data_IF_128451424072
#
_entry.id   IF_128451424072
#
_cell.length_a   1.000
_cell.length_b   1.000
_cell.length_c   1.000
_cell.angle_alpha   90.00
_cell.angle_beta   90.00
_cell.angle_gamma   90.00
#
_symmetry.space_group_name_H-M   'P 1'
#
loop_
_entity.id
_entity.type
_entity.pdbx_description
1 polymer ?
#
# COMPACT_ATOMS: atom_id res chain seq x y z
N UNK A 1 -34.02 5.00 -27.13
CA UNK A 1 -32.72 5.10 -26.45
C UNK A 1 -32.10 3.45 -25.74
N UNK A 2 -33.59 3.18 -25.20
CA UNK A 2 -32.72 1.74 -24.41
C UNK A 2 -32.55 0.45 -24.94
N UNK A 3 -33.07 0.49 -26.18
CA UNK A 3 -33.26 -0.90 -27.28
C UNK A 3 -32.01 -0.50 -28.02
N UNK A 4 -31.13 0.83 -28.35
CA UNK A 4 -29.90 0.66 -29.19
C UNK A 4 -29.00 0.32 -28.40
N UNK A 5 -29.20 0.28 -27.32
CA UNK A 5 -28.54 0.02 -25.94
C UNK A 5 -28.23 -1.23 -25.59
N UNK A 6 -29.60 -2.24 -25.63
CA UNK A 6 -29.51 -3.42 -25.44
C UNK A 6 -28.76 -4.32 -26.43
N UNK A 7 -29.15 -3.84 -27.94
CA UNK A 7 -28.78 -4.14 -28.97
C UNK A 7 -27.33 -4.38 -29.57
N UNK A 8 -26.45 -3.32 -28.66
CA UNK A 8 -24.89 -3.22 -28.46
C UNK A 8 -24.64 -3.86 -27.57
N UNK A 9 -25.32 -4.47 -26.48
CA UNK A 9 -24.60 -5.14 -25.45
C UNK A 9 -24.42 -6.55 -25.87
N UNK A 10 -25.47 -6.80 -26.17
CA UNK A 10 -26.11 -8.08 -27.29
C UNK A 10 -24.75 -8.45 -28.48
N UNK A 11 -24.45 -7.34 -29.28
CA UNK A 11 -23.24 -7.78 -30.18
C UNK A 11 -22.15 -8.53 -29.45
N UNK A 12 -21.58 -9.35 -30.21
CA UNK A 12 -20.28 -9.85 -29.54
C UNK A 12 -19.29 -9.31 -29.93
N UNK A 13 -18.63 -8.27 -29.39
CA UNK A 13 -17.43 -7.74 -29.40
C UNK A 13 -15.93 -8.29 -28.96
N UNK A 14 -15.30 -8.79 -30.63
CA UNK A 14 -14.20 -9.38 -31.07
C UNK A 14 -13.16 -8.51 -30.37
N UNK A 15 -13.31 -7.32 -30.79
CA UNK A 15 -11.95 -6.64 -30.11
C UNK A 15 -11.46 -6.44 -28.85
N UNK A 16 -12.02 -6.52 -27.91
CA UNK A 16 -11.93 -6.60 -26.80
C UNK A 16 -10.90 -8.14 -26.03
N UNK A 17 -11.81 -9.33 -27.08
CA UNK A 17 -10.99 -10.43 -27.42
C UNK A 17 -9.49 -10.48 -27.64
N UNK A 18 -9.63 -9.75 -28.86
CA UNK A 18 -8.47 -9.71 -29.44
C UNK A 18 -7.13 -8.56 -28.63
N UNK A 19 -7.62 -7.60 -28.52
CA UNK A 19 -6.81 -6.37 -27.33
C UNK A 19 -6.31 -7.58 -25.72
N UNK A 20 -7.08 -8.48 -25.66
CA UNK A 20 -6.55 -9.10 -24.04
C UNK A 20 -5.68 -9.92 -24.73
N UNK A 21 -5.77 -10.46 -26.03
CA UNK A 21 -4.68 -11.61 -26.19
C UNK A 21 -3.49 -10.82 -26.71
N UNK A 22 -3.46 -10.08 -27.50
CA UNK A 22 -2.55 -9.26 -27.73
C UNK A 22 -2.00 -8.82 -26.43
N UNK A 23 -2.31 -8.05 -25.84
CA UNK A 23 -1.88 -7.51 -24.51
C UNK A 23 -1.12 -9.14 -23.70
N UNK A 24 -1.32 -9.89 -23.32
CA UNK A 24 -0.91 -10.89 -23.10
C UNK A 24 0.33 -11.45 -23.92
N UNK A 25 0.02 -11.44 -25.07
CA UNK A 25 1.17 -11.84 -26.12
C UNK A 25 2.43 -11.19 -25.87
N UNK A 26 2.01 -9.61 -25.77
CA UNK A 26 3.00 -8.42 -25.13
C UNK A 26 3.26 -8.92 -23.87
N UNK A 27 3.13 -8.79 -23.19
CA UNK A 27 3.35 -9.55 -21.68
C UNK A 27 4.26 -10.60 -21.75
N UNK A 28 4.28 -11.60 -22.43
CA UNK A 28 5.20 -12.34 -22.81
C UNK A 28 6.22 -12.50 -23.51
N UNK A 29 5.78 -11.34 -24.46
CA UNK A 29 7.45 -11.14 -25.30
C UNK A 29 8.56 -10.37 -24.55
N UNK A 30 7.88 -9.40 -23.47
CA UNK A 30 8.64 -8.23 -22.84
C UNK A 30 8.13 -6.86 -22.98
N UNK A 31 7.41 -6.76 -24.26
CA UNK A 31 7.08 -5.48 -25.01
C UNK A 31 5.99 -4.96 -24.00
N UNK A 32 5.35 -5.29 -23.12
CA UNK A 32 5.05 -4.63 -21.93
C UNK A 32 5.16 -5.25 -20.34
N UNK A 33 5.73 -4.28 -19.85
CA UNK A 33 6.60 -4.79 -18.43
C UNK A 33 5.14 -4.15 -17.62
N UNK A 34 4.71 -4.91 -16.65
CA UNK A 34 4.03 -4.44 -15.38
C UNK A 34 5.23 -3.17 -14.64
N UNK A 35 3.99 -2.09 -13.77
CA UNK A 35 4.67 -0.93 -13.30
C UNK A 35 5.13 -1.47 -12.38
N UNK A 36 6.56 -1.03 -12.08
CA UNK A 36 7.11 -1.57 -10.76
C UNK A 36 6.79 -0.41 -9.64
N UNK A 37 6.11 -1.33 -8.38
CA UNK A 37 5.80 -0.65 -7.02
C UNK A 37 6.62 -0.30 -6.23
N UNK A 38 7.73 -0.28 -6.58
CA UNK A 38 8.75 -0.08 -5.77
C UNK A 38 8.96 -1.11 -4.39
N UNK A 39 7.92 -1.89 -4.30
CA UNK A 39 7.77 -2.70 -2.93
C UNK A 39 7.90 -4.96 -3.46
N UNK A 40 8.78 -5.06 -3.39
CA UNK A 40 9.29 -6.69 -3.86
C UNK A 40 8.57 -7.58 -3.71
N UNK A 41 7.62 -7.70 -2.98
CA UNK A 41 6.41 -8.71 -2.53
C UNK A 41 5.33 -8.57 -2.69
N UNK A 42 5.07 -7.07 -3.46
CA UNK A 42 4.03 -6.21 -3.74
C UNK A 42 4.10 -6.74 -5.48
N UNK A 43 4.82 -6.52 -6.02
CA UNK A 43 5.20 -7.16 -7.71
C UNK A 43 5.54 -8.39 -7.54
N UNK A 44 5.20 -9.13 -6.81
CA UNK A 44 5.57 -10.68 -6.47
C UNK A 44 4.26 -11.39 -6.91
N UNK A 45 3.42 -10.73 -5.54
CA UNK A 45 2.17 -11.04 -5.48
C UNK A 45 1.14 -10.54 -6.98
N UNK A 46 1.46 -9.51 -7.81
CA UNK A 46 1.17 -9.02 -9.05
C UNK A 46 1.22 -9.01 -10.16
N UNK A 47 2.17 -10.60 -10.66
CA UNK A 47 2.52 -11.00 -11.59
C UNK A 47 3.58 -10.08 -12.28
N UNK A 48 4.89 -9.01 -11.12
CA UNK A 48 6.08 -8.12 -11.26
C UNK A 48 5.53 -7.23 -11.41
N UNK A 49 4.68 -6.45 -10.76
CA UNK A 49 4.19 -5.19 -10.81
C UNK A 49 2.77 -4.70 -10.85
N UNK A 50 2.25 -3.53 -11.12
CA UNK A 50 1.20 -2.94 -10.57
C UNK A 50 1.18 -3.61 -12.70
N UNK A 51 -0.46 -4.21 -12.63
CA UNK A 51 -1.33 -4.09 -13.91
C UNK A 51 -2.04 -3.33 -14.66
N UNK A 52 -2.77 -3.23 -15.72
CA UNK A 52 -3.60 -2.18 -15.80
C UNK A 52 -4.73 -2.83 -15.67
N UNK A 53 -6.25 -2.41 -15.43
CA UNK A 53 -7.39 -2.92 -15.09
C UNK A 53 -7.38 -3.48 -13.68
N UNK A 54 -6.51 -3.35 -13.04
CA UNK A 54 -6.29 -4.08 -11.27
C UNK A 54 -6.58 -2.84 -10.44
N UNK A 55 -7.21 -3.32 -9.26
CA UNK A 55 -7.20 -2.79 -8.17
C UNK A 55 -6.98 -2.88 -6.68
N UNK A 56 -5.49 -2.46 -6.49
CA UNK A 56 -4.83 -3.04 -5.11
C UNK A 56 -5.47 -2.09 -3.96
N UNK A 57 -6.02 -2.80 -3.13
CA UNK A 57 -6.56 -1.63 -1.79
C UNK A 57 -5.69 -1.98 -0.33
N UNK A 58 -5.26 -1.34 -0.01
CA UNK A 58 -3.93 -1.32 0.95
C UNK A 58 -4.81 -0.64 2.45
N UNK A 59 -5.09 -1.27 3.49
CA UNK A 59 -5.66 -1.19 4.27
C UNK A 59 -5.09 -1.09 5.75
N UNK A 60 -5.20 -0.35 6.36
CA UNK A 60 -4.16 -0.38 7.88
C UNK A 60 -5.12 0.75 8.85
N UNK A 61 -5.03 0.49 10.41
CA UNK A 61 -5.09 1.43 11.26
C UNK A 61 -4.36 2.78 11.31
N UNK A 62 -5.02 3.88 11.42
CA UNK A 62 -4.78 4.61 11.55
C UNK A 62 -3.13 4.92 11.90
N UNK A 63 -2.24 5.95 11.49
CA UNK A 63 -1.16 5.46 11.86
C UNK A 63 -0.20 4.26 11.53
N UNK A 64 -0.48 3.72 10.84
CA UNK A 64 0.08 2.18 10.67
C UNK A 64 0.92 2.65 9.00
N UNK A 65 1.46 3.77 8.89
CA UNK A 65 1.99 4.03 7.44
C UNK A 65 1.31 3.97 6.22
N UNK A 66 0.26 3.68 5.75
CA UNK A 66 -0.43 4.13 4.68
C UNK A 66 0.40 4.71 3.60
N UNK A 67 -0.07 5.79 4.24
CA UNK A 67 0.37 6.60 3.13
C UNK A 67 2.44 7.12 2.88
N UNK A 68 3.07 6.58 4.24
CA UNK A 68 4.54 6.06 3.85
C UNK A 68 4.47 4.84 2.57
N UNK A 69 3.79 4.00 2.67
CA UNK A 69 3.96 2.79 1.65
C UNK A 69 2.98 3.61 0.34
N UNK A 70 2.51 3.99 0.18
CA UNK A 70 1.40 4.73 -1.33
C UNK A 70 2.71 6.27 -1.77
N UNK A 71 3.50 6.53 -0.50
CA UNK A 71 4.66 7.26 -1.17
C UNK A 71 5.97 6.23 -2.00
N UNK A 72 6.44 5.19 -1.03
CA UNK A 72 6.76 4.45 -2.24
C UNK A 72 6.61 3.71 -3.38
N UNK A 73 5.43 3.74 -3.44
CA UNK A 73 4.72 3.09 -4.61
C UNK A 73 5.04 4.16 -5.71
N UNK A 74 4.43 5.81 -5.08
CA UNK A 74 4.05 7.83 -6.27
C UNK A 74 5.70 6.94 -6.36
N UNK A 75 7.00 7.20 -5.45
CA UNK A 75 8.65 7.31 -6.04
C UNK A 75 8.62 5.96 -6.85
N UNK A 76 8.30 5.31 -7.01
CA UNK A 76 9.25 4.16 -8.21
C UNK A 76 8.19 4.27 -9.01
N UNK A 77 7.02 4.17 -9.38
CA UNK A 77 6.08 5.03 -11.04
C UNK A 77 6.73 6.22 -11.12
N UNK A 78 7.10 6.88 -10.57
CA UNK A 78 8.01 8.16 -11.08
C UNK A 78 9.40 8.54 -11.15
N UNK A 79 10.52 6.96 -11.05
CA UNK A 79 11.58 7.29 -10.85
C UNK A 79 12.56 7.20 -12.00
N UNK A 80 11.73 6.47 -13.06
CA UNK A 80 12.20 6.44 -14.46
C UNK A 80 11.56 7.93 -15.64
N UNK A 81 11.93 9.23 -15.54
CA UNK A 81 11.76 10.37 -16.42
C UNK A 81 11.03 9.89 -17.93
N UNK A 82 11.45 8.48 -18.37
CA UNK A 82 10.73 8.34 -19.82
C UNK A 82 10.25 7.59 -19.87
N UNK A 83 9.33 7.12 -18.37
CA UNK A 83 8.32 6.54 -18.30
C UNK A 83 6.74 6.83 -18.94
N UNK A 84 5.73 5.95 -19.79
CA UNK A 84 5.02 6.63 -20.05
C UNK A 84 3.66 6.40 -18.94
N UNK A 85 3.92 7.10 -18.28
CA UNK A 85 2.73 7.32 -16.99
C UNK A 85 2.36 8.23 -17.02
N UNK A 86 0.80 8.26 -16.28
CA UNK A 86 -0.05 9.64 -15.49
C UNK A 86 -0.51 8.80 -14.11
N UNK A 87 -0.15 9.55 -12.87
CA UNK A 87 -0.27 9.66 -11.85
C UNK A 87 -1.70 10.75 -11.74
N UNK A 88 -2.59 9.97 -11.54
CA UNK A 88 -4.03 11.01 -10.59
C UNK A 88 -4.14 10.44 -9.13
N UNK A 89 -3.68 11.62 -8.15
CA UNK A 89 -3.96 11.26 -6.80
C UNK A 89 -5.00 11.80 -5.84
N UNK A 90 -5.95 11.61 -5.63
CA UNK A 90 -7.11 11.97 -4.79
C UNK A 90 -6.53 11.96 -3.11
N UNK A 91 -5.95 13.20 -2.59
CA UNK A 91 -5.64 12.94 -1.65
C UNK A 91 -6.47 13.85 -0.52
N UNK A 92 -7.31 13.16 0.47
CA UNK A 92 -8.41 13.73 1.20
C UNK A 92 -7.96 14.26 2.66
N UNK A 93 -7.25 13.26 2.96
CA UNK A 93 -6.69 13.16 4.50
C UNK A 93 -5.50 13.92 4.76
N UNK A 94 -4.95 14.73 4.03
CA UNK A 94 -3.83 15.23 4.46
C UNK A 94 -3.44 16.59 3.63
N UNK A 95 -3.30 18.04 3.89
CA UNK A 95 -2.92 18.97 3.13
C UNK A 95 -1.58 19.21 2.61
N UNK A 96 -1.52 19.52 1.37
CA UNK A 96 0.04 19.20 0.88
C UNK A 96 0.94 19.16 2.01
N UNK A 97 1.15 20.49 2.45
CA UNK A 97 2.21 21.41 2.81
C UNK A 97 2.58 20.56 4.15
N UNK A 98 1.46 19.58 4.95
CA UNK A 98 1.71 18.39 5.91
C UNK A 98 2.63 17.30 5.28
N UNK A 99 2.20 16.85 4.19
CA UNK A 99 3.17 15.93 3.09
C UNK A 99 4.21 16.02 2.89
N UNK A 100 4.57 17.55 2.40
CA UNK A 100 5.89 17.88 2.26
C UNK A 100 6.63 18.06 3.37
N UNK A 101 6.18 18.12 4.59
CA UNK A 101 6.79 18.43 5.62
C UNK A 101 7.22 16.86 6.64
N UNK A 102 6.22 16.77 5.84
CA UNK A 102 6.38 14.50 6.52
C UNK A 102 8.00 14.07 5.53
N UNK A 103 8.13 14.37 3.95
CA UNK A 103 8.76 14.42 3.72
C UNK A 103 10.05 14.63 3.86
N UNK A 104 9.70 16.17 3.68
CA UNK A 104 11.33 16.80 4.29
C UNK A 104 11.73 16.36 6.14
N UNK A 105 10.79 15.86 6.88
CA UNK A 105 11.49 15.23 8.08
C UNK A 105 12.36 14.05 8.09
N UNK A 106 11.87 13.19 7.26
CA UNK A 106 12.94 11.88 6.50
C UNK A 106 13.78 12.19 5.65
N UNK A 107 13.69 13.11 5.12
CA UNK A 107 15.28 12.89 3.99
C UNK A 107 16.08 13.77 5.14
N UNK A 108 15.87 15.08 5.59
CA UNK A 108 16.50 15.72 6.45
C UNK A 108 17.12 14.98 8.04
N UNK A 109 15.82 14.29 8.15
CA UNK A 109 16.50 13.26 9.48
C UNK A 109 16.22 14.55 10.76
N UNK A 110 15.71 15.75 10.58
CA UNK A 110 15.50 16.67 11.58
C UNK A 110 14.20 16.80 12.12
N UNK A 111 13.86 16.63 13.38
CA UNK A 111 12.55 17.38 13.83
C UNK A 111 12.01 18.53 13.12
N UNK A 112 10.05 18.14 13.21
CA UNK A 112 9.51 19.62 12.69
C UNK A 112 9.83 20.63 13.16
N UNK A 113 10.20 21.10 14.25
CA UNK A 113 10.27 22.33 15.06
C UNK A 113 11.69 23.01 14.42
N UNK A 114 12.56 22.34 14.17
CA UNK A 114 13.77 22.90 13.58
C UNK A 114 13.75 22.83 12.19
N UNK A 115 12.34 22.52 11.49
CA UNK A 115 12.42 22.61 9.60
C UNK A 115 11.56 24.03 9.81
N UNK A 116 10.54 24.28 10.93
CA UNK A 116 9.58 25.05 10.75
C UNK A 116 9.95 26.54 11.39
N UNK A 117 11.10 26.00 11.89
CA UNK A 117 11.40 27.21 13.30
C UNK A 117 13.07 27.63 12.56
N UNK A 118 13.73 27.33 12.14
CA UNK A 118 14.99 27.74 11.11
C UNK A 118 14.86 27.94 10.12
N UNK A 119 15.41 28.91 9.03
CA UNK A 119 15.89 29.13 8.09
C UNK A 119 16.36 27.91 7.17
N UNK A 120 15.95 27.61 6.62
CA UNK A 120 16.63 26.65 5.73
C UNK A 120 18.51 26.75 4.83
N UNK A 121 19.21 26.27 5.27
CA UNK A 121 20.21 26.11 5.08
C UNK A 121 20.57 26.08 3.65
N UNK A 122 22.08 26.32 2.84
CA UNK A 122 22.28 25.78 1.49
C UNK A 122 22.41 24.70 1.34
N UNK A 123 23.06 23.82 2.66
CA UNK A 123 22.98 22.53 2.26
C UNK A 123 21.91 21.83 1.81
N UNK A 124 20.95 22.13 2.49
CA UNK A 124 19.74 21.67 2.56
C UNK A 124 18.79 22.13 1.26
N UNK A 125 19.46 23.03 0.37
CA UNK A 125 18.25 23.52 -0.47
C UNK A 125 18.27 22.49 -1.33
N UNK A 126 19.40 21.55 -2.05
CA UNK A 126 18.96 20.56 -2.85
C UNK A 126 17.67 19.34 -2.71
N UNK A 127 17.46 19.42 -0.79
CA UNK A 127 16.76 18.38 -0.30
C UNK A 127 15.16 19.03 -1.12
N UNK A 128 15.00 19.86 -0.26
CA UNK A 128 13.94 20.99 -0.98
C UNK A 128 13.62 20.75 -2.39
N UNK A 129 14.58 21.16 -3.01
CA UNK A 129 14.22 21.28 -4.61
C UNK A 129 13.63 19.75 -5.25
N UNK A 130 14.30 18.80 -4.75
CA UNK A 130 14.38 17.60 -5.24
C UNK A 130 13.08 17.52 -4.84
N UNK A 131 12.51 17.33 -3.71
CA UNK A 131 10.89 17.14 -3.19
C UNK A 131 9.92 18.25 -3.90
N UNK A 132 10.31 19.53 -4.12
CA UNK A 132 9.43 20.43 -4.63
C UNK A 132 9.07 19.47 -6.37
N UNK A 133 10.42 19.24 -6.94
CA UNK A 133 10.57 18.75 -8.27
C UNK A 133 9.51 17.59 -8.60
N UNK A 134 9.36 16.55 -7.62
CA UNK A 134 8.35 15.72 -7.42
C UNK A 134 6.71 15.54 -7.28
N UNK A 135 6.66 17.05 -6.53
CA UNK A 135 5.43 17.16 -6.97
C UNK A 135 5.33 18.46 -8.21
N UNK A 136 5.59 19.06 -8.86
CA UNK A 136 5.56 19.73 -9.99
C UNK A 136 6.12 18.53 -10.92
N UNK A 137 6.18 17.62 -11.32
CA UNK A 137 6.10 16.49 -12.43
C UNK A 137 4.91 16.26 -12.55
N UNK A 138 4.71 16.76 -13.73
CA UNK A 138 3.87 16.84 -15.00
C UNK A 138 3.11 16.06 -15.24
N UNK A 139 3.72 14.07 -14.90
CA UNK A 139 3.32 13.32 -14.91
C UNK A 139 2.57 13.13 -13.37
N UNK A 140 2.13 13.62 -12.29
CA UNK A 140 1.91 13.39 -11.46
C UNK A 140 0.80 14.45 -11.37
N UNK A 141 -0.53 14.28 -11.02
CA UNK A 141 -1.47 15.24 -10.55
C UNK A 141 -2.35 14.97 -8.91
N UNK A 142 -2.14 15.79 -8.33
CA UNK A 142 -3.05 15.60 -6.81
C UNK A 142 -4.49 16.48 -6.92
N UNK A 143 -5.12 15.88 -5.94
CA UNK A 143 -6.29 16.69 -5.83
C UNK A 143 -6.72 16.81 -4.72
N UNK A 144 -7.39 18.00 -3.78
CA UNK A 144 -7.36 18.05 -2.26
C UNK A 144 -8.65 18.04 -1.83
N UNK A 145 -9.84 18.30 -3.06
CA UNK A 145 -10.39 19.02 -2.75
C UNK A 145 -11.82 17.56 -2.43
N UNK A 146 -12.38 17.92 -1.57
CA UNK A 146 -13.67 16.98 -1.13
C UNK A 146 -14.36 16.44 -1.99
N UNK A 147 -14.46 15.15 -2.52
CA UNK A 147 -15.25 15.00 -3.75
C UNK A 147 -16.20 13.69 -3.41
N UNK A 148 -17.43 13.79 -4.01
CA UNK A 148 -18.35 13.05 -4.13
C UNK A 148 -17.97 11.64 -4.47
N UNK A 149 -18.24 10.21 -4.74
CA UNK A 149 -18.02 9.28 -5.81
C UNK A 149 -18.17 9.32 -7.27
N UNK A 150 -19.79 10.36 -7.27
CA UNK A 150 -19.51 10.90 -9.00
C UNK A 150 -18.84 12.05 -9.44
N UNK A 151 -18.25 12.86 -9.07
CA UNK A 151 -17.03 13.68 -8.91
C UNK A 151 -15.95 12.70 -8.71
N UNK A 152 -15.12 11.88 -8.51
CA UNK A 152 -14.19 11.20 -8.40
C UNK A 152 -14.34 10.06 -10.01
N UNK A 153 -15.61 9.97 -9.87
CA UNK A 153 -15.83 9.03 -11.82
C UNK A 153 -15.22 10.39 -12.26
N UNK A 154 -16.51 11.31 -12.78
CA UNK A 154 -15.89 11.82 -13.87
C UNK A 154 -14.56 12.86 -13.78
N UNK A 155 -14.17 12.96 -12.90
CA UNK A 155 -12.80 13.66 -12.73
C UNK A 155 -12.01 12.59 -13.40
N UNK A 156 -11.90 11.07 -13.11
CA UNK A 156 -11.49 10.70 -13.15
C UNK A 156 -11.29 10.12 -14.77
N UNK A 157 -12.32 10.01 -15.06
CA UNK A 157 -12.87 9.52 -16.27
C UNK A 157 -12.06 11.07 -17.41
N UNK A 158 -12.53 11.86 -17.49
CA UNK A 158 -11.50 12.55 -18.02
C UNK A 158 -10.23 12.87 -17.94
N UNK A 159 -9.84 12.76 -17.02
CA UNK A 159 -8.15 12.57 -16.84
C UNK A 159 -7.74 11.67 -17.57
N UNK A 160 -8.20 10.52 -17.33
CA UNK A 160 -8.27 9.00 -19.03
C UNK A 160 -8.14 9.62 -20.04
N UNK A 161 -9.38 10.46 -20.89
CA UNK A 161 -9.76 10.64 -21.54
C UNK A 161 -9.03 11.86 -22.64
N UNK A 162 -8.12 12.62 -21.46
CA UNK A 162 -7.09 13.70 -21.75
C UNK A 162 -5.69 13.31 -22.26
N UNK A 163 -5.71 11.95 -21.37
CA UNK A 163 -4.54 11.33 -21.58
C UNK A 163 -4.31 10.10 -21.63
N UNK A 164 -5.26 10.00 -23.14
CA UNK A 164 -5.75 8.75 -23.45
C UNK A 164 -4.51 8.30 -24.63
N UNK A 165 -3.66 8.97 -25.11
CA UNK A 165 -2.51 8.19 -25.63
C UNK A 165 -1.17 8.00 -24.61
N UNK A 166 -1.55 8.45 -23.25
CA UNK A 166 -0.72 7.54 -22.21
C UNK A 166 -0.90 6.03 -22.02
N UNK A 167 0.29 5.36 -21.69
CA UNK A 167 0.13 4.00 -21.66
C UNK A 167 -0.54 3.28 -20.40
N UNK A 168 0.49 4.26 -19.49
CA UNK A 168 -0.29 3.92 -18.05
C UNK A 168 -0.95 5.23 -17.52
N UNK A 169 -2.17 4.92 -16.76
CA UNK A 169 -2.59 5.88 -15.61
C UNK A 169 -2.83 4.98 -14.19
N UNK A 170 -2.11 5.10 -13.54
CA UNK A 170 -2.39 5.09 -11.90
C UNK A 170 -3.25 5.78 -11.23
N UNK A 171 -4.32 5.97 -10.61
CA UNK A 171 -5.12 6.21 -9.71
C UNK A 171 -4.69 5.62 -7.86
N UNK A 172 -4.95 6.86 -8.01
CA UNK A 172 -4.41 6.40 -6.17
C UNK A 172 -5.66 7.50 -4.89
N UNK A 173 -6.13 6.98 -4.42
CA UNK A 173 -7.29 7.27 -3.32
C UNK A 173 -7.04 7.36 -2.13
N UNK A 174 -6.28 8.17 -1.34
CA UNK A 174 -5.78 8.23 -0.62
C UNK A 174 -7.36 9.29 0.92
N UNK A 175 -7.76 8.46 1.62
CA UNK A 175 -8.66 7.61 1.63
C UNK A 175 -9.68 6.98 1.41
N UNK A 176 -10.69 6.17 1.10
CA UNK A 176 -11.59 5.67 0.57
C UNK A 176 -12.91 6.61 1.92
N UNK A 177 -12.50 6.02 3.22
CA UNK A 177 -13.45 6.58 4.08
C UNK A 177 -13.63 7.87 4.07
N UNK A 178 -13.15 8.39 3.32
CA UNK A 178 -13.23 10.34 3.90
C UNK A 178 -14.31 11.06 2.65
N UNK A 179 -14.22 10.16 1.54
CA UNK A 179 -15.24 10.14 0.20
C UNK A 179 -16.50 11.42 0.93
N UNK A 180 -16.64 12.44 0.27
CA UNK A 180 -17.79 13.09 0.63
C UNK A 180 -19.38 12.22 -0.09
N UNK A 181 -20.07 11.60 1.38
CA UNK A 181 -21.92 10.92 0.75
C UNK A 181 -22.47 12.12 0.50
N UNK A 182 -23.11 11.49 -0.58
CA UNK A 182 -24.30 12.65 -0.71
C UNK A 182 -26.19 12.04 -0.08
N UNK A 183 -26.00 10.58 -0.23
CA UNK A 183 -27.39 10.03 0.17
C UNK A 183 -27.65 8.96 0.88
N UNK A 184 -25.97 8.31 0.77
CA UNK A 184 -26.35 7.08 1.41
C UNK A 184 -25.28 7.33 3.13
N UNK A 185 -25.79 6.14 3.58
CA UNK A 185 -24.88 6.11 4.88
C UNK A 185 -23.32 5.92 4.86
N UNK A 186 -22.68 5.21 3.30
CA UNK A 186 -21.37 5.16 3.45
C UNK A 186 -21.30 5.48 1.97
N UNK A 187 -20.07 6.08 1.21
CA UNK A 187 -19.90 6.73 0.12
C UNK A 187 -18.97 5.36 -0.43
N UNK A 188 -18.47 4.63 0.10
CA UNK A 188 -17.70 3.15 0.20
C UNK A 188 -18.12 2.13 -1.22
N UNK A 189 -19.52 1.64 -1.18
CA UNK A 189 -20.17 1.08 -1.93
C UNK A 189 -19.98 2.05 -3.33
N UNK A 190 -20.72 3.05 -3.34
CA UNK A 190 -21.07 3.79 -4.72
C UNK A 190 -19.14 3.81 -5.73
N UNK A 191 -18.59 4.19 -4.88
CA UNK A 191 -16.95 4.54 -4.85
C UNK A 191 -16.13 3.16 -5.90
N UNK A 192 -16.93 1.98 -4.94
CA UNK A 192 -16.12 1.09 -5.49
C UNK A 192 -16.99 0.26 -6.83
N UNK A 193 -18.26 0.63 -6.97
CA UNK A 193 -18.90 0.08 -8.07
C UNK A 193 -18.48 1.13 -9.73
N UNK A 194 -18.23 2.39 -9.04
CA UNK A 194 -17.76 3.39 -10.34
C UNK A 194 -15.94 3.42 -10.30
N UNK A 195 -14.96 3.48 -9.54
CA UNK A 195 -14.06 2.43 -9.59
C UNK A 195 -14.14 0.78 -10.66
N UNK A 196 -15.09 -0.04 -10.31
CA UNK A 196 -15.21 -1.12 -10.99
C UNK A 196 -15.66 -0.97 -12.81
N UNK A 197 -16.16 0.29 -12.53
CA UNK A 197 -16.96 0.90 -14.24
C UNK A 197 -16.01 1.36 -15.02
N UNK A 198 -14.86 2.05 -14.34
CA UNK A 198 -13.63 2.55 -15.00
C UNK A 198 -12.96 1.74 -15.46
N UNK A 199 -12.38 0.61 -14.41
CA UNK A 199 -11.61 -0.51 -14.90
C UNK A 199 -12.31 -1.54 -15.76
N UNK A 200 -13.74 -1.15 -16.00
CA UNK A 200 -14.18 -2.40 -17.27
C UNK A 200 -14.36 -1.17 -18.64
N UNK A 201 -14.38 0.19 -18.07
CA UNK A 201 -13.62 0.76 -20.03
C UNK A 201 -12.45 1.09 -20.16
N UNK A 202 -11.46 0.82 -19.40
CA UNK A 202 -10.36 1.15 -19.53
C UNK A 202 -9.35 0.09 -19.18
N UNK A 203 -9.69 -1.21 -19.49
CA UNK A 203 -9.23 -2.30 -19.06
C UNK A 203 -7.34 -2.40 -19.14
N UNK A 204 -6.88 -2.03 -20.35
CA UNK A 204 -5.77 -1.70 -20.80
C UNK A 204 -4.44 -0.83 -20.27
N UNK A 205 -5.49 0.23 -19.53
CA UNK A 205 -4.67 1.35 -19.08
C UNK A 205 -5.28 1.92 -18.28
N UNK A 206 -5.81 1.67 -17.24
CA UNK A 206 -5.80 2.08 -15.87
C UNK A 206 -5.95 1.15 -14.39
N UNK A 207 -5.11 1.86 -13.70
CA UNK A 207 -5.09 0.55 -12.66
C UNK A 207 -5.35 1.42 -11.51
N UNK A 208 -5.97 1.07 -11.10
CA UNK A 208 -6.20 1.83 -8.74
C UNK A 208 -5.43 1.52 -7.70
N UNK A 209 -4.60 2.10 -6.56
CA UNK A 209 -4.35 1.94 -5.83
C UNK A 209 -5.48 2.51 -4.57
N UNK A 210 -5.78 2.10 -3.93
CA UNK A 210 -7.06 2.66 -2.66
C UNK A 210 -6.70 2.45 -1.39
N UNK A 211 -6.28 3.68 -0.68
CA UNK A 211 -5.99 3.20 0.99
C UNK A 211 -7.86 3.28 1.74
N UNK A 212 -7.68 2.15 2.85
CA UNK A 212 -8.57 1.50 3.22
C UNK A 212 -7.90 1.82 4.37
N UNK A 213 -9.13 1.97 5.56
CA UNK A 213 -9.34 1.53 7.35
C UNK A 213 -9.99 0.32 7.95
N UNK A 214 -9.00 -0.40 8.73
CA UNK A 214 -9.13 -1.73 9.31
C UNK A 214 -10.31 -0.85 10.58
N UNK A 215 -11.02 -2.20 10.79
CA UNK A 215 -11.99 -1.86 12.58
C UNK A 215 -11.08 -1.66 13.20
N UNK A 216 -11.80 -1.32 14.38
CA UNK A 216 -11.29 -0.89 15.61
C UNK A 216 -10.87 -2.50 16.74
N UNK A 217 -11.86 -3.56 16.06
CA UNK A 217 -11.97 -4.45 16.72
C UNK A 217 -10.41 -5.40 16.91
N UNK A 218 -9.54 -4.99 15.53
CA UNK A 218 -8.43 -6.08 15.63
C UNK A 218 -7.48 -5.43 16.49
N UNK A 219 -7.54 -4.34 17.00
CA UNK A 219 -7.01 -3.78 18.32
C UNK A 219 -7.55 -4.57 19.67
N UNK A 220 -8.76 -4.95 19.70
CA UNK A 220 -8.94 -5.49 21.09
C UNK A 220 -8.22 -6.73 21.08
N UNK A 221 -8.22 -7.61 19.73
CA UNK A 221 -7.12 -8.81 19.89
C UNK A 221 -5.77 -8.59 20.16
N UNK A 222 -5.25 -7.30 19.37
CA UNK A 222 -3.30 -6.80 20.10
C UNK A 222 -3.59 -7.02 21.31
N UNK A 223 -4.60 -6.72 21.96
CA UNK A 223 -4.29 -5.67 23.68
C UNK A 223 -4.87 -6.87 24.35
N UNK A 224 -5.77 -8.64 24.06
CA UNK A 224 -6.11 -8.90 24.99
C UNK A 224 -4.67 -9.94 25.07
N UNK A 225 -5.15 -10.86 26.27
CA UNK A 225 -4.00 -11.74 27.29
C UNK A 225 -3.70 -12.68 27.28
N UNK A 226 -4.52 -13.50 26.07
CA UNK A 226 -5.12 -14.88 25.98
C UNK A 226 -3.87 -15.24 25.32
N UNK A 227 -2.63 -15.06 24.77
CA UNK A 227 -1.50 -15.41 24.72
C UNK A 227 -1.26 -15.46 23.11
N UNK A 228 -2.67 -15.92 22.42
CA UNK A 228 -3.30 -16.75 20.77
C UNK A 228 -2.79 -15.68 19.86
N UNK A 229 -1.48 -15.53 19.53
CA UNK A 229 -0.66 -14.63 18.27
C UNK A 229 -1.49 -15.30 17.04
N UNK A 230 -1.47 -15.99 17.31
CA UNK A 230 -2.64 -16.51 15.46
C UNK A 230 -3.52 -15.31 15.48
N UNK A 231 -4.18 -14.71 16.85
CA UNK A 231 -5.16 -13.90 16.47
C UNK A 231 -4.81 -12.51 16.12
N UNK A 232 -3.36 -12.70 16.43
CA UNK A 232 -3.08 -11.11 15.35
C UNK A 232 -3.01 -10.63 14.33
N UNK A 233 -3.76 -11.58 13.17
CA UNK A 233 -3.17 -11.44 11.69
C UNK A 233 -4.64 -10.52 12.24
N UNK A 234 -4.39 -9.89 11.06
CA UNK A 234 -5.18 -9.24 9.98
C UNK A 234 -6.11 -10.33 9.00
N UNK A 235 -7.60 -10.01 8.69
CA UNK A 235 -8.40 -10.77 8.34
C UNK A 235 -9.55 -10.10 7.75
N UNK A 236 -10.20 -10.43 6.82
CA UNK A 236 -11.01 -10.08 6.13
C UNK A 236 -12.44 -9.02 6.85
N UNK A 237 -12.35 -9.86 8.32
CA UNK A 237 -13.66 -9.31 8.98
C UNK A 237 -13.16 -7.87 9.62
N UNK A 238 -11.64 -7.50 9.36
CA UNK A 238 -11.03 -6.30 10.01
C UNK A 238 -11.31 -4.92 9.14
N UNK A 239 -11.49 -5.23 8.17
CA UNK A 239 -11.75 -4.32 6.85
C UNK A 239 -12.77 -3.97 6.87
N UNK A 240 -12.87 -2.45 6.79
CA UNK A 240 -14.15 -1.35 7.52
C UNK A 240 -14.38 -1.77 5.60
N UNK A 241 -15.66 -1.61 5.70
CA UNK A 241 -16.47 -1.87 4.30
C UNK A 241 -16.26 -3.26 3.57
N UNK A 242 -15.54 -4.33 4.27
CA UNK A 242 -15.12 -5.76 3.79
C UNK A 242 -15.79 -6.36 2.98
N UNK A 243 -16.95 -6.39 2.57
CA UNK A 243 -17.70 -7.41 1.78
C UNK A 243 -17.06 -6.61 0.17
N UNK A 244 -18.04 -4.99 0.22
CA UNK A 244 -17.38 -4.72 -1.29
C UNK A 244 -16.10 -4.54 -1.59
N UNK A 245 -14.71 -3.95 -0.85
CA UNK A 245 -13.72 -4.30 -0.53
C UNK A 245 -13.48 -5.23 -0.77
N UNK A 246 -13.56 -6.38 -0.46
CA UNK A 246 -13.04 -7.95 -0.77
C UNK A 246 -14.03 -8.85 -2.02
N UNK A 247 -15.45 -8.10 -2.64
CA UNK A 247 -15.46 -8.04 -3.71
C UNK A 247 -14.79 -7.91 -5.11
N UNK A 248 -14.70 -6.37 -5.56
CA UNK A 248 -14.02 -5.19 -5.94
C UNK A 248 -12.45 -5.18 -6.31
N UNK A 249 -11.73 -5.50 -5.28
CA UNK A 249 -10.29 -5.56 -5.31
C UNK A 249 -9.70 -6.46 -5.88
N UNK A 250 -8.59 -7.05 -6.56
CA UNK A 250 -8.02 -7.73 -6.64
C UNK A 250 -6.95 -8.28 -5.92
N UNK A 251 -6.18 -7.36 -5.59
CA UNK A 251 -5.68 -7.30 -4.23
C UNK A 251 -5.79 -6.72 -3.53
N UNK A 252 -5.66 -7.56 -1.97
CA UNK A 252 -6.18 -6.50 -0.59
C UNK A 252 -4.99 -6.92 0.72
N UNK A 253 -3.63 -5.94 0.89
CA UNK A 253 -3.05 -5.85 1.42
C UNK A 253 -3.13 -5.10 2.84
N UNK A 254 -3.41 -5.93 3.94
CA UNK A 254 -3.31 -5.35 5.10
C UNK A 254 -2.13 -5.21 5.61
N UNK A 255 -1.65 -3.68 6.23
CA UNK A 255 -0.24 -3.42 7.18
C UNK A 255 -0.51 -3.04 8.35
N UNK A 256 0.34 -3.63 8.99
CA UNK A 256 0.61 -3.13 10.52
C UNK A 256 2.06 -2.84 10.73
N UNK A 257 1.97 -1.71 11.79
CA UNK A 257 3.44 -1.01 12.07
C UNK A 257 2.85 -1.36 13.87
N UNK A 258 4.11 -2.61 14.18
CA UNK A 258 3.81 -3.09 15.59
C UNK A 258 3.97 -1.91 16.65
N UNK A 259 4.80 -1.12 16.33
CA UNK A 259 5.59 0.10 17.35
C UNK A 259 4.41 1.51 17.22
N UNK A 260 3.34 1.48 16.26
CA UNK A 260 2.23 2.34 16.43
C UNK A 260 0.89 1.46 17.35
N UNK A 261 0.86 0.26 17.18
CA UNK A 261 -0.34 0.05 18.25
C UNK A 261 0.62 -1.10 19.38
N UNK A 262 1.66 -0.63 19.80
CA UNK A 262 2.44 -1.27 21.65
C UNK A 262 2.58 -2.66 21.14
N UNK A 263 2.99 -3.12 19.94
CA UNK A 263 3.37 -4.68 20.13
C UNK A 263 4.38 -5.07 19.14
N UNK A 264 5.51 -4.17 19.46
CA UNK A 264 7.00 -4.11 19.10
C UNK A 264 7.67 -5.47 19.22
N UNK A 265 7.30 -5.99 21.11
CA UNK A 265 8.34 -7.12 21.44
C UNK A 265 7.43 -8.03 21.09
N UNK A 266 5.79 -8.04 20.76
CA UNK A 266 4.80 -9.70 20.82
C UNK A 266 4.74 -9.92 19.09
N UNK A 267 4.87 -8.94 18.26
CA UNK A 267 4.78 -9.11 16.70
C UNK A 267 6.14 -9.92 16.57
N UNK A 268 6.09 -11.45 16.33
CA UNK A 268 6.39 -12.15 15.60
C UNK A 268 6.09 -13.28 14.81
N UNK A 269 7.39 -13.32 13.82
CA UNK A 269 6.75 -14.28 12.57
C UNK A 269 8.04 -15.33 12.68
N UNK A 270 7.61 -16.43 11.91
CA UNK A 270 8.20 -17.75 11.72
C UNK A 270 8.95 -17.61 10.25
N UNK A 271 10.21 -17.09 10.08
CA UNK A 271 10.71 -17.48 8.63
C UNK A 271 11.28 -19.06 8.34
N UNK A 272 10.83 -19.71 7.13
CA UNK A 272 11.57 -21.00 6.64
C UNK A 272 13.18 -20.75 6.67
N UNK A 273 13.88 -19.79 6.50
CA UNK A 273 15.52 -19.39 6.46
C UNK A 273 15.46 -18.14 7.20
N UNK A 274 16.56 -18.16 7.92
CA UNK A 274 17.12 -16.78 8.88
C UNK A 274 17.76 -15.72 8.01
N UNK A 275 17.63 -15.96 7.09
CA UNK A 275 17.56 -14.71 5.76
C UNK A 275 16.41 -14.52 4.99
N UNK A 276 15.13 -14.85 4.92
CA UNK A 276 14.27 -14.47 4.33
C UNK A 276 13.22 -13.37 5.12
N UNK A 277 12.94 -12.45 4.27
CA UNK A 277 11.90 -11.55 4.73
C UNK A 277 10.53 -12.42 4.25
N UNK A 278 10.16 -13.13 4.11
CA UNK A 278 9.02 -14.20 3.94
C UNK A 278 9.15 -14.60 4.94
N UNK A 279 7.31 -14.77 5.64
CA UNK A 279 7.17 -15.44 6.91
C UNK A 279 6.09 -16.09 6.42
N UNK A 280 6.25 -17.86 6.60
CA UNK A 280 5.11 -18.51 6.33
C UNK A 280 3.85 -18.73 7.25
N UNK A 281 4.04 -18.32 8.40
CA UNK A 281 2.82 -18.41 9.31
C UNK A 281 3.43 -17.32 10.56
N UNK A 282 2.70 -17.17 11.35
CA UNK A 282 2.83 -16.54 12.80
C UNK A 282 2.58 -18.03 13.98
N UNK A 283 3.49 -18.12 14.70
CA UNK A 283 3.48 -19.15 15.70
C UNK A 283 2.83 -18.50 16.77
N UNK A 284 2.87 -19.46 17.84
CA UNK A 284 2.13 -19.42 19.16
C UNK A 284 3.64 -20.13 19.86
N UNK A 285 4.05 -19.51 21.11
CA UNK A 285 5.13 -19.64 21.77
C UNK A 285 5.81 -21.58 22.09
N UNK A 286 4.25 -21.82 22.20
CA UNK A 286 4.15 -23.35 22.33
C UNK A 286 5.02 -24.43 21.09
N UNK A 287 4.26 -23.67 19.74
CA UNK A 287 4.75 -24.06 18.91
C UNK A 287 6.28 -23.90 18.41
N UNK A 288 7.11 -22.76 18.73
CA UNK A 288 8.72 -22.23 18.89
C UNK A 288 9.20 -23.16 18.95
N UNK A 289 9.33 -23.99 20.31
CA UNK A 289 10.35 -24.55 20.81
C UNK A 289 10.62 -25.74 19.89
N UNK A 290 9.88 -25.62 18.05
CA UNK A 290 10.82 -26.74 17.42
C UNK A 290 11.45 -25.62 16.17
N UNK A 291 11.06 -24.48 15.89
CA UNK A 291 11.23 -23.81 14.62
C UNK A 291 12.00 -22.52 15.54
N UNK A 292 13.01 -22.15 14.71
CA UNK A 292 14.18 -21.42 15.08
C UNK A 292 13.38 -19.71 15.28
N UNK A 293 12.62 -19.41 16.07
CA UNK A 293 12.32 -18.24 16.04
C UNK A 293 13.04 -17.06 16.23
N UNK A 294 12.81 -16.34 15.00
CA UNK A 294 13.65 -14.47 14.98
C UNK A 294 12.92 -14.22 15.52
N UNK A 295 13.57 -13.62 17.03
CA UNK A 295 12.96 -12.54 17.45
C UNK A 295 13.19 -11.14 16.70
N UNK A 296 12.37 -10.98 15.86
CA UNK A 296 12.72 -9.70 15.11
C UNK A 296 11.82 -8.86 16.28
N UNK A 297 13.08 -7.53 16.41
CA UNK A 297 12.60 -6.36 16.80
C UNK A 297 11.83 -5.76 15.56
N UNK A 298 10.62 -5.69 16.41
CA UNK A 298 9.07 -5.28 15.37
C UNK A 298 9.42 -3.52 15.54
N UNK A 299 10.41 -3.08 16.21
CA UNK A 299 10.38 -1.30 16.63
C UNK A 299 10.44 -1.13 15.25
N UNK A 300 10.94 -1.26 13.84
CA UNK A 300 11.19 -0.68 12.88
C UNK A 300 10.49 -0.98 11.59
N UNK A 301 9.82 -2.27 11.77
CA UNK A 301 9.32 -3.19 10.80
C UNK A 301 7.57 -2.44 10.34
N UNK A 302 7.27 -2.67 9.28
CA UNK A 302 6.10 -3.15 8.23
C UNK A 302 5.78 -4.32 8.02
N UNK A 303 4.65 -4.91 8.73
CA UNK A 303 4.29 -5.90 8.43
C UNK A 303 2.81 -6.14 7.13
N UNK A 304 3.02 -6.81 6.10
CA UNK A 304 1.88 -6.63 5.46
C UNK A 304 1.53 -7.91 5.26
N UNK A 305 0.56 -8.57 5.45
CA UNK A 305 -0.81 -9.53 5.39
C UNK A 305 -1.57 -9.46 4.02
N UNK A 306 -1.68 -10.23 2.75
CA UNK A 306 -2.17 -10.60 1.68
C UNK A 306 -3.47 -11.29 2.28
N UNK A 307 -4.36 -10.32 2.34
CA UNK A 307 -6.21 -10.93 2.46
C UNK A 307 -6.79 -11.53 1.14
N UNK A 308 -6.18 -10.71 0.08
CA UNK A 308 -6.75 -11.07 -1.27
C UNK A 308 -5.67 -11.47 -2.17
N UNK A 309 -5.41 -12.13 -2.86
CA UNK A 309 -4.98 -12.13 -4.15
C UNK A 309 -5.67 -12.62 -5.47
N UNK A 310 -6.39 -12.10 -6.30
CA UNK A 310 -7.02 -12.73 -7.23
C UNK A 310 -6.37 -14.19 -8.28
N UNK A 311 -5.04 -13.33 -8.47
CA UNK A 311 -4.16 -14.13 -9.32
C UNK A 311 -3.13 -15.23 -8.79
N UNK A 312 -3.82 -15.44 -7.48
CA UNK A 312 -2.64 -16.34 -6.71
C UNK A 312 -3.01 -17.69 -6.99
N UNK A 313 -1.79 -18.72 -7.31
CA UNK A 313 -2.14 -20.23 -7.57
C UNK A 313 -1.91 -20.81 -6.31
N UNK A 314 -1.58 -20.18 -5.26
CA UNK A 314 -1.36 -20.88 -3.51
C UNK A 314 0.37 -20.80 -3.40
N UNK A 315 0.95 -20.75 -4.49
CA UNK A 315 2.75 -20.71 -3.89
C UNK A 315 3.26 -19.58 -3.53
N UNK A 316 2.51 -18.46 -3.55
CA UNK A 316 2.78 -16.97 -3.12
C UNK A 316 2.63 -17.03 -1.63
N UNK A 317 3.72 -16.81 -0.71
CA UNK A 317 3.79 -16.18 0.60
C UNK A 317 2.66 -14.77 0.80
N UNK A 318 1.48 -15.06 2.11
CA UNK A 318 0.42 -14.24 1.97
C UNK A 318 1.41 -13.24 3.45
N UNK A 319 2.62 -13.38 3.77
CA UNK A 319 2.94 -12.96 5.12
C UNK A 319 4.21 -12.10 4.77
N UNK A 320 4.44 -10.64 5.10
CA UNK A 320 5.86 -10.06 4.76
C UNK A 320 6.14 -9.11 5.51
N UNK A 321 7.77 -8.90 5.22
CA UNK A 321 7.59 -7.31 6.80
C UNK A 321 9.20 -6.79 5.82
N UNK A 322 9.01 -5.53 6.29
CA UNK A 322 10.24 -4.64 5.48
C UNK A 322 10.52 -3.79 6.94
N UNK A 323 12.03 -3.31 6.68
CA UNK A 323 12.70 -2.21 7.23
C UNK A 323 12.21 -1.24 7.17
N UNK A 324 12.17 -0.42 7.70
CA UNK A 324 11.13 1.53 7.23
C UNK A 324 12.95 1.55 7.86
N UNK A 325 13.87 1.86 8.84
CA UNK A 325 14.82 2.54 8.91
C UNK A 325 15.79 1.43 9.19
N UNK A 326 17.03 1.06 8.29
CA UNK A 326 18.09 0.15 8.90
C UNK A 326 19.17 0.52 9.88
N UNK A 327 19.31 2.10 10.05
CA UNK A 327 20.39 2.34 10.69
C UNK A 327 19.72 2.48 12.26
N UNK A 328 18.68 2.79 12.37
CA UNK A 328 17.89 2.24 13.76
C UNK A 328 17.76 0.91 14.32
N UNK A 329 17.99 -0.19 13.00
CA UNK A 329 17.86 -1.77 13.57
C UNK A 329 18.88 -1.85 14.38
N UNK A 330 20.33 -1.53 13.11
CA UNK A 330 21.57 -1.56 14.08
C UNK A 330 22.37 -0.61 15.27
N UNK A 331 21.50 0.54 15.83
CA UNK A 331 21.60 1.23 17.05
C UNK A 331 20.67 0.11 18.36
N UNK A 332 19.34 -0.39 17.82
CA UNK A 332 18.67 -1.27 18.85
C UNK A 332 19.66 -2.56 18.92
N UNK A 333 20.17 -3.33 17.63
CA UNK A 333 20.78 -4.11 18.26
C UNK A 333 21.99 -4.37 19.22
N UNK A 334 22.69 -2.57 18.74
CA UNK A 334 23.97 -2.45 19.49
C UNK A 334 23.41 -2.27 21.72
N UNK A 335 22.37 -2.05 21.67
CA UNK A 335 21.74 -1.57 22.85
C UNK A 335 21.09 -2.82 23.45
N UNK A 336 20.65 -3.93 23.05
CA UNK A 336 20.17 -4.95 23.20
C UNK A 336 21.53 -6.21 23.42
N UNK A 337 22.58 -5.76 22.97
CA UNK A 337 23.98 -6.60 23.29
C UNK A 337 24.56 -6.64 24.62
N UNK A 338 24.13 -4.90 25.13
CA UNK A 338 24.28 -4.24 26.28
C UNK A 338 23.71 -4.70 27.51
N UNK A 339 21.93 -5.20 27.18
CA UNK A 339 21.06 -5.22 28.35
C UNK A 339 21.03 -6.84 28.16
N UNK A 340 21.80 -7.39 27.47
CA UNK A 340 21.68 -9.22 27.67
C UNK A 340 22.90 -9.51 28.43
N UNK A 341 23.94 -8.96 29.47
CA UNK A 341 24.73 -9.10 29.91
C UNK A 341 24.89 -8.97 31.41
N UNK A 342 23.58 -9.21 32.18
CA UNK A 342 24.03 -9.55 33.86
C UNK A 342 24.87 -10.45 33.62
N UNK A 343 26.00 -10.20 34.51
CA UNK A 343 26.82 -10.30 35.56
C UNK A 343 26.66 -12.07 35.53
N UNK A 344 27.96 -12.93 34.92
CA UNK A 344 27.74 -14.29 35.23
C UNK A 344 28.42 -14.24 36.11
N UNK A 345 28.62 -13.42 37.32
CA UNK A 345 29.69 -13.31 38.95
C UNK A 345 28.71 -13.27 39.83
N UNK A 346 27.62 -13.74 40.01
CA UNK A 346 27.13 -14.08 41.12
C UNK A 346 26.83 -15.31 41.88
N UNK A 347 27.18 -16.24 41.66
CA UNK A 347 27.48 -17.72 41.74
C UNK A 347 28.50 -18.78 42.60
N UNK A 348 29.20 -17.72 43.86
CA UNK A 348 29.48 -18.51 44.61
C UNK A 348 29.14 -17.95 46.04
N UNK A 349 28.27 -19.02 46.19
CA UNK A 349 28.37 -19.72 47.98
C UNK A 349 26.62 -19.91 47.91
#
# INVERSE_FOLDING_TARGET
>A
MEGSKIQRLLTKDNTRLKDAFKFLTDLQHGNITPLDSGIDHLNNVSLGGILPGTLTSIVARSGNGKSYTLGLIKNALLADPEKDIKVLHFNFEMPLFQLVLLELKKALKKPFSTITGMPMSEEEKPVYRKIYNEYDDKRYHMIQDLLTPQEIYIVTKQFIENNKETKNIVVFIDHIGIIKSTNAPSPIPETMELINQLKLEYPLQVSFILLGQMNREIEKRWTAKDGNRANYLPSSSDIYGSDILMQFSDIIMAQVLPRAVGMEGKYAAVSRSANSHLFDHFVTEEQSGKAKMVHLNAFNRIYYHYIKMRLDDGTIPRHYCTIINPEVEDAVKQQSYYETDPDEDELQF
#
